data_IF_182195250892
#
_entry.id   IF_182195250892
#
_cell.length_a   1.000
_cell.length_b   1.000
_cell.length_c   1.000
_cell.angle_alpha   90.00
_cell.angle_beta   90.00
_cell.angle_gamma   90.00
#
_symmetry.space_group_name_H-M   'P 1'
#
loop_
_entity.id
_entity.type
_entity.pdbx_description
1 polymer ?
#
# COMPACT_ATOMS: atom_id res chain seq x y z
N UNK A 1 -7.93 10.17 8.32
CA UNK A 1 -7.19 9.18 7.42
C UNK A 1 -5.92 8.97 6.84
N UNK A 2 -4.88 7.94 7.15
CA UNK A 2 -4.00 7.78 6.81
C UNK A 2 -3.84 6.79 6.36
N UNK A 3 -2.87 7.19 5.21
CA UNK A 3 -2.03 6.13 4.31
C UNK A 3 -0.86 5.31 4.56
N UNK A 4 -1.40 3.48 4.06
CA UNK A 4 0.10 2.92 4.56
C UNK A 4 0.38 2.45 3.29
N UNK A 5 1.78 2.42 3.57
CA UNK A 5 2.68 1.94 2.40
C UNK A 5 3.14 0.38 3.11
N UNK A 6 2.47 -0.50 2.14
CA UNK A 6 2.58 -1.94 2.58
C UNK A 6 3.56 -2.46 1.89
N UNK A 7 4.17 -3.43 2.00
CA UNK A 7 5.38 -4.12 1.64
C UNK A 7 4.90 -5.68 1.38
N UNK A 8 3.53 -5.74 1.65
CA UNK A 8 2.50 -7.11 1.66
C UNK A 8 1.72 -6.89 0.63
N UNK A 9 1.23 -7.95 0.17
CA UNK A 9 0.48 -8.38 -0.73
C UNK A 9 -0.76 -8.90 -0.15
N UNK A 10 -2.01 -8.50 -0.77
CA UNK A 10 -3.74 -8.82 -0.50
C UNK A 10 -3.75 -10.43 -1.38
N UNK A 11 -4.09 -11.34 -0.95
CA UNK A 11 -4.66 -12.49 -1.58
C UNK A 11 -5.60 -12.60 -2.74
N UNK A 12 -5.05 -12.68 -4.00
CA UNK A 12 -6.14 -12.84 -5.17
C UNK A 12 -6.22 -14.01 -5.71
N UNK A 13 -5.96 -15.22 -5.00
CA UNK A 13 -6.50 -16.34 -4.97
C UNK A 13 -8.22 -16.73 -4.52
N UNK A 14 -9.07 -15.74 -4.50
CA UNK A 14 -10.83 -15.90 -4.38
C UNK A 14 -11.07 -15.70 -6.03
N UNK A 15 -11.36 -16.64 -7.06
CA UNK A 15 -12.52 -17.02 -7.15
C UNK A 15 -12.71 -16.04 -8.43
N UNK A 16 -11.04 -15.18 -8.99
CA UNK A 16 -11.58 -14.48 -10.16
C UNK A 16 -12.05 -12.90 -10.02
N UNK A 17 -11.74 -13.09 -8.67
CA UNK A 17 -12.04 -11.32 -8.58
C UNK A 17 -11.66 -11.36 -7.60
N UNK A 18 -10.68 -10.14 -6.96
CA UNK A 18 -10.15 -9.48 -5.60
C UNK A 18 -11.20 -9.79 -4.62
N UNK A 19 -11.01 -11.05 -3.61
CA UNK A 19 -11.59 -10.89 -2.39
C UNK A 19 -10.58 -10.03 -1.43
N UNK A 20 -10.93 -8.88 -1.24
CA UNK A 20 -9.80 -7.51 -0.80
C UNK A 20 -9.42 -7.36 1.08
N UNK A 21 -9.21 -8.59 1.00
CA UNK A 21 -8.91 -9.09 2.54
C UNK A 21 -6.91 -8.73 2.79
N UNK A 22 -6.12 -8.39 3.63
CA UNK A 22 -5.16 -8.30 4.18
C UNK A 22 -4.87 -9.08 5.56
N UNK A 23 -4.28 -9.96 6.05
CA UNK A 23 -4.17 -10.57 6.85
C UNK A 23 -3.28 -10.14 7.67
N UNK A 24 -2.59 -9.48 8.77
CA UNK A 24 -1.75 -9.10 9.69
C UNK A 24 -1.51 -9.51 11.20
N UNK A 25 -0.35 -10.15 11.84
CA UNK A 25 0.01 -10.47 13.02
C UNK A 25 1.53 -9.85 13.55
N UNK A 26 1.80 -10.50 14.75
CA UNK A 26 3.20 -9.89 15.33
C UNK A 26 3.50 -8.31 15.15
N UNK A 27 4.71 -7.88 15.04
CA UNK A 27 5.05 -6.71 14.91
C UNK A 27 4.72 -5.73 14.12
N UNK A 28 4.22 -6.36 12.60
CA UNK A 28 3.16 -5.79 11.75
C UNK A 28 2.24 -5.15 12.21
N UNK A 29 1.24 -5.80 12.97
CA UNK A 29 -0.01 -5.48 13.19
C UNK A 29 -0.11 -4.48 14.17
N UNK A 30 0.74 -5.37 15.27
CA UNK A 30 1.08 -4.40 16.41
C UNK A 30 1.60 -2.55 16.42
N UNK A 31 2.16 -2.22 15.20
CA UNK A 31 2.64 -1.04 14.52
C UNK A 31 1.56 -0.32 13.91
N UNK A 32 0.92 -0.97 13.19
CA UNK A 32 -0.52 -0.96 12.85
C UNK A 32 -1.29 -0.46 13.92
N UNK A 33 -1.91 -0.90 14.66
CA UNK A 33 -2.39 -0.46 15.97
C UNK A 33 -2.13 0.24 16.71
N UNK A 34 -0.52 0.57 17.16
CA UNK A 34 -0.08 1.93 17.32
C UNK A 34 0.05 3.13 16.58
N UNK A 35 -0.13 3.20 15.62
CA UNK A 35 0.15 4.14 14.64
C UNK A 35 -1.41 4.23 14.59
N UNK A 36 -2.51 3.58 15.21
CA UNK A 36 -3.80 4.17 14.91
C UNK A 36 -4.88 4.02 13.86
N UNK A 37 -4.23 2.65 12.97
CA UNK A 37 -4.95 2.15 11.63
C UNK A 37 -6.64 1.63 12.00
N UNK A 38 -7.22 2.67 11.29
CA UNK A 38 -8.98 2.42 11.78
C UNK A 38 -9.44 2.65 10.13
N UNK A 39 -10.82 2.04 10.42
CA UNK A 39 -11.23 1.85 9.29
C UNK A 39 -11.85 3.21 8.47
N UNK A 40 -11.62 3.61 7.04
CA UNK A 40 -11.53 4.47 6.75
C UNK A 40 -10.19 4.85 6.11
N UNK A 41 -8.91 4.10 5.83
CA UNK A 41 -7.57 3.80 5.92
C UNK A 41 -7.34 3.33 5.16
N UNK A 42 -6.24 4.05 4.40
CA UNK A 42 -6.10 3.33 3.23
C UNK A 42 -4.55 2.91 2.87
N UNK A 43 -4.68 1.82 2.27
CA UNK A 43 -3.24 0.69 1.76
C UNK A 43 -3.02 1.09 0.62
N UNK A 44 -1.88 1.25 0.09
CA UNK A 44 -1.03 1.24 -1.30
C UNK A 44 -0.27 0.25 -0.59
N UNK A 45 -0.05 -0.84 -1.68
CA UNK A 45 0.42 -2.04 -1.57
C UNK A 45 1.89 -1.78 -2.70
N UNK A 46 3.10 -1.96 -2.46
CA UNK A 46 4.51 -1.96 -3.26
C UNK A 46 5.44 -3.16 -3.30
N UNK A 47 6.33 -3.47 -3.90
CA UNK A 47 6.69 -4.21 -4.08
C UNK A 47 8.17 -4.35 -4.54
N UNK A 48 8.92 -4.91 -5.03
CA UNK A 48 10.34 -4.67 -5.98
C UNK A 48 10.16 -5.41 -7.08
N UNK A 49 10.06 -4.35 -8.46
CA UNK A 49 9.67 -5.15 -9.45
C UNK A 49 11.59 -5.19 -10.13
N UNK A 50 11.17 -5.28 -11.40
CA UNK A 50 12.77 -5.75 -12.37
C UNK A 50 11.91 -5.70 -13.66
N UNK A 51 12.54 -5.09 -14.87
CA UNK A 51 11.78 -4.99 -16.20
C UNK A 51 12.08 -6.50 -16.29
N UNK A 52 10.91 -7.03 -17.28
CA UNK A 52 11.26 -8.56 -18.14
C UNK A 52 10.67 -8.32 -19.48
N UNK A 53 11.54 -9.40 -19.75
CA UNK A 53 10.68 -9.31 -20.94
C UNK A 53 10.51 -10.91 -21.72
N UNK A 54 10.22 -11.39 -22.74
CA UNK A 54 10.07 -12.56 -23.52
C UNK A 54 10.68 -13.02 -24.22
N UNK A 55 11.46 -14.11 -24.00
CA UNK A 55 12.88 -14.15 -24.77
C UNK A 55 12.65 -15.70 -25.39
N UNK A 56 12.67 -16.21 -26.61
CA UNK A 56 12.48 -17.44 -26.62
C UNK A 56 11.46 -18.43 -26.27
N UNK A 57 10.36 -17.64 -26.24
CA UNK A 57 9.17 -18.17 -25.19
C UNK A 57 9.01 -18.63 -23.78
N UNK A 58 10.33 -17.68 -22.83
CA UNK A 58 10.28 -17.79 -21.75
C UNK A 58 10.53 -16.35 -21.11
N UNK A 59 10.40 -15.32 -19.98
CA UNK A 59 10.40 -14.50 -19.18
C UNK A 59 12.18 -14.88 -19.07
N UNK A 60 12.60 -13.77 -19.11
CA UNK A 60 13.73 -13.33 -18.68
C UNK A 60 13.68 -11.83 -18.06
N UNK A 61 14.35 -11.73 -17.23
CA UNK A 61 14.63 -10.05 -16.74
C UNK A 61 15.52 -9.55 -17.86
N UNK A 62 14.66 -7.99 -18.18
CA UNK A 62 15.87 -7.49 -19.30
C UNK A 62 17.23 -6.68 -18.82
N UNK A 63 18.28 -7.77 -19.63
CA UNK A 63 19.30 -7.49 -19.30
C UNK A 63 20.18 -5.99 -18.78
N UNK A 64 20.47 -6.27 -18.05
CA UNK A 64 20.94 -4.11 -17.62
C UNK A 64 19.67 -3.59 -16.72
N UNK A 65 18.76 -4.22 -16.96
CA UNK A 65 17.36 -3.74 -16.14
C UNK A 65 18.36 -3.74 -14.19
N UNK A 66 17.66 -2.43 -13.78
CA UNK A 66 17.74 -2.51 -12.28
C UNK A 66 16.39 -3.16 -11.25
N UNK A 67 16.41 -3.38 -10.37
CA UNK A 67 15.23 -3.63 -9.58
C UNK A 67 15.03 -1.90 -9.13
N UNK A 68 13.15 -2.30 -8.99
CA UNK A 68 12.57 -0.89 -8.62
C UNK A 68 11.51 -0.87 -7.49
N UNK A 69 11.18 -0.40 -6.66
CA UNK A 69 9.96 -0.52 -6.11
C UNK A 69 8.76 0.40 -7.07
N UNK A 70 7.54 -0.51 -6.84
CA UNK A 70 6.61 -0.10 -7.26
C UNK A 70 5.15 -0.18 -6.61
N UNK A 71 4.44 0.79 -6.66
CA UNK A 71 2.74 0.44 -6.34
C UNK A 71 2.39 -0.20 -7.55
N UNK A 72 1.28 -1.61 -6.53
CA UNK A 72 0.78 -2.35 -7.97
C UNK A 72 -0.37 -2.33 -7.62
N UNK A 73 -1.20 -2.13 -6.12
CA UNK A 73 -2.45 -1.95 -5.39
C UNK A 73 -2.54 -1.32 -4.65
N UNK A 74 -3.96 -1.35 -4.13
CA UNK A 74 -4.44 -0.60 -3.07
C UNK A 74 -6.15 -1.46 -1.69
N UNK A 75 -6.03 -0.97 -0.91
CA UNK A 75 -7.13 -1.19 -0.11
C UNK A 75 -7.51 -0.41 1.15
N UNK A 76 -8.91 0.31 0.82
CA UNK A 76 -9.37 1.36 1.45
C UNK A 76 -10.28 0.00 2.54
N UNK A 77 -9.64 0.42 3.87
CA UNK A 77 -10.19 -0.12 5.08
C UNK A 77 -11.83 -0.29 5.58
N UNK A 78 -12.39 -1.11 4.99
CA UNK A 78 -14.10 -1.00 5.64
C UNK A 78 -14.00 -1.47 6.94
N UNK A 79 -13.53 -3.00 7.22
CA UNK A 79 -13.70 -3.69 8.37
C UNK A 79 -12.41 -4.37 8.72
N UNK A 80 -12.09 -3.94 9.98
CA UNK A 80 -10.80 -4.87 11.29
C UNK A 80 -11.74 -5.48 11.78
N UNK A 81 -10.80 -6.71 11.59
CA UNK A 81 -11.32 -8.28 12.79
C UNK A 81 -10.01 -8.76 13.42
N UNK A 82 -10.31 -8.76 14.37
CA UNK A 82 -9.61 -9.15 15.26
C UNK A 82 -10.12 -10.82 14.72
N UNK A 83 -9.33 -11.54 14.17
CA UNK A 83 -9.59 -12.90 14.32
C UNK A 83 -10.02 -14.26 15.40
N UNK A 84 -9.13 -14.14 16.56
CA UNK A 84 -9.68 -14.58 17.92
C UNK A 84 -10.39 -14.55 18.61
N UNK A 85 -10.88 -13.20 18.34
CA UNK A 85 -12.13 -12.73 18.89
C UNK A 85 -13.93 -12.75 18.08
N UNK A 86 -13.49 -13.41 17.36
CA UNK A 86 -14.09 -13.65 16.88
C UNK A 86 -15.54 -14.78 16.59
N UNK A 87 -16.98 -14.49 16.96
CA UNK A 87 -17.79 -15.61 17.11
C UNK A 87 -17.24 -16.97 16.19
N UNK A 88 -17.80 -18.57 17.04
CA UNK A 88 -17.41 -19.76 15.97
C UNK A 88 -18.40 -19.51 14.66
N UNK A 89 -17.88 -19.51 13.41
CA UNK A 89 -18.92 -19.66 12.82
C UNK A 89 -18.86 -18.07 11.63
N UNK A 90 -18.13 -17.02 12.17
CA UNK A 90 -18.03 -15.70 11.41
C UNK A 90 -17.25 -15.83 10.65
N UNK A 91 -17.48 -14.85 9.45
CA UNK A 91 -16.85 -14.71 8.43
C UNK A 91 -16.76 -16.28 7.47
N UNK A 92 -17.77 -16.92 6.86
CA UNK A 92 -17.71 -17.94 6.53
C UNK A 92 -16.50 -18.02 5.32
N UNK A 93 -16.95 -17.11 4.54
CA UNK A 93 -16.49 -16.69 3.24
C UNK A 93 -14.93 -16.83 3.05
N UNK A 94 -14.37 -16.08 4.54
CA UNK A 94 -13.20 -15.81 4.18
C UNK A 94 -12.16 -17.07 5.15
N UNK A 95 -12.88 -18.27 5.49
CA UNK A 95 -12.19 -19.26 6.23
C UNK A 95 -11.43 -19.97 5.23
N UNK A 96 -10.97 -19.63 4.18
CA UNK A 96 -9.57 -20.05 2.90
C UNK A 96 -8.71 -19.06 3.44
N UNK A 97 -8.62 -18.44 4.45
CA UNK A 97 -7.57 -17.58 4.79
C UNK A 97 -6.57 -18.04 5.48
N UNK A 98 -5.38 -17.96 5.39
CA UNK A 98 -3.93 -18.85 6.51
C UNK A 98 -4.08 -18.02 7.77
N UNK A 99 -4.86 -16.81 8.03
CA UNK A 99 -5.59 -16.40 9.28
C UNK A 99 -6.41 -17.31 9.92
N UNK A 100 -6.87 -17.99 9.45
CA UNK A 100 -8.04 -18.84 10.05
C UNK A 100 -7.46 -20.56 10.23
N UNK A 101 -5.96 -20.68 9.78
CA UNK A 101 -5.43 -21.96 10.47
C UNK A 101 -4.04 -22.17 11.00
N UNK A 102 -4.02 -20.54 11.97
CA UNK A 102 -3.05 -20.70 12.33
C UNK A 102 -2.90 -20.73 13.92
N UNK A 103 -1.99 -20.94 14.97
CA UNK A 103 -2.34 -21.26 16.30
C UNK A 103 -2.81 -19.59 16.23
N UNK A 104 -3.44 -19.63 17.85
CA UNK A 104 -4.37 -18.61 18.11
C UNK A 104 -3.07 -17.35 18.50
N UNK A 105 -3.20 -16.01 17.89
CA UNK A 105 -2.49 -14.71 18.26
C UNK A 105 -3.72 -13.94 18.75
N UNK A 106 -3.66 -13.17 19.99
CA UNK A 106 -4.16 -12.43 20.38
C UNK A 106 -4.03 -10.71 19.02
N UNK A 107 -2.92 -10.63 18.16
CA UNK A 107 -2.30 -9.82 17.36
C UNK A 107 -3.10 -10.53 15.97
N UNK A 108 -3.69 -11.55 15.47
CA UNK A 108 -4.13 -11.92 14.18
C UNK A 108 -5.43 -11.09 13.93
N UNK A 109 -5.19 -10.46 12.85
CA UNK A 109 -6.10 -9.24 12.47
C UNK A 109 -6.14 -9.69 10.70
N UNK A 110 -7.48 -9.46 10.59
CA UNK A 110 -7.91 -9.36 8.77
C UNK A 110 -8.78 -7.88 8.77
N UNK A 111 -7.98 -7.19 7.78
CA UNK A 111 -8.58 -5.99 7.49
C UNK A 111 -9.14 -6.54 5.94
N UNK A 112 -10.33 -5.83 5.97
CA UNK A 112 -11.21 -6.04 5.04
C UNK A 112 -11.54 -4.85 4.45
N UNK A 113 -11.36 -4.89 3.08
CA UNK A 113 -11.42 -3.54 2.18
C UNK A 113 -13.47 -3.17 2.31
N UNK A 114 -13.38 -1.95 2.15
CA UNK A 114 -14.72 -1.62 1.55
C UNK A 114 -15.57 -1.61 0.44
N UNK A 115 -16.33 -1.55 -0.19
CA UNK A 115 -16.59 -2.09 -1.14
C UNK A 115 -16.26 -0.47 -2.21
N UNK A 116 -16.78 0.66 -1.43
CA UNK A 116 -16.08 2.46 -1.85
C UNK A 116 -15.11 2.79 -1.31
N UNK A 117 -14.17 3.78 -2.12
CA UNK A 117 -13.00 4.13 -1.08
C UNK A 117 -13.64 5.78 -1.28
N UNK A 118 -13.58 6.66 -0.79
CA UNK A 118 -13.59 7.91 -1.07
C UNK A 118 -12.58 9.42 -0.14
N UNK A 119 -11.82 9.42 -1.06
CA UNK A 119 -10.56 10.12 0.36
C UNK A 119 -11.30 11.61 0.12
N UNK A 120 -10.36 11.80 1.42
CA UNK A 120 -10.77 13.06 1.82
C UNK A 120 -10.89 14.41 1.00
N UNK A 121 -11.70 15.41 1.44
CA UNK A 121 -11.98 16.55 0.48
C UNK A 121 -12.02 16.34 -1.05
N UNK A 122 -12.28 15.08 -1.43
CA UNK A 122 -12.55 14.32 -2.76
C UNK A 122 -14.02 14.13 -3.02
N UNK A 123 -15.11 14.61 -4.02
CA UNK A 123 -16.32 13.98 -4.93
C UNK A 123 -16.11 13.00 -5.39
N UNK A 124 -14.75 12.32 -5.97
CA UNK A 124 -15.03 11.14 -6.51
C UNK A 124 -15.18 9.82 -5.88
N UNK A 125 -15.80 8.70 -6.45
CA UNK A 125 -15.64 7.14 -5.50
C UNK A 125 -15.35 6.31 -6.29
N UNK A 126 -14.17 6.07 -5.51
CA UNK A 126 -13.17 4.88 -6.19
C UNK A 126 -13.83 3.49 -5.88
N UNK A 127 -13.17 2.09 -6.41
CA UNK A 127 -13.88 0.85 -5.89
C UNK A 127 -12.58 0.64 -4.36
N UNK A 128 -13.47 0.32 -3.30
CA UNK A 128 -12.57 -0.01 -1.93
C UNK A 128 -11.13 -0.77 -2.24
N UNK A 129 -11.00 -1.55 -3.04
CA UNK A 129 -9.36 -2.21 -3.56
C UNK A 129 -9.35 -2.41 -4.77
N UNK A 130 -7.80 -2.55 -5.50
CA UNK A 130 -7.92 -3.22 -6.80
C UNK A 130 -6.50 -2.96 -6.86
N UNK A 131 -5.91 -3.47 -8.41
CA UNK A 131 -4.61 -3.41 -8.87
C UNK A 131 -4.36 -2.46 -9.96
N UNK A 132 -3.43 -1.88 -9.67
CA UNK A 132 -2.77 -1.14 -10.96
C UNK A 132 -2.29 -1.91 -12.23
N UNK A 133 -2.74 -2.30 -13.28
CA UNK A 133 -2.87 -3.10 -14.47
C UNK A 133 -1.63 -2.76 -15.58
N UNK A 134 -1.58 -1.39 -15.12
CA UNK A 134 -0.01 -0.80 -16.35
C UNK A 134 0.91 -0.21 -15.06
N UNK A 135 2.06 -0.72 -15.48
CA UNK A 135 2.52 0.19 -14.72
C UNK A 135 3.19 1.25 -15.55
N UNK A 136 3.13 2.82 -14.90
CA UNK A 136 3.14 4.17 -14.94
C UNK A 136 3.99 4.75 -13.96
N UNK A 137 4.89 5.81 -14.46
CA UNK A 137 5.36 6.40 -13.86
C UNK A 137 5.57 7.08 -11.89
N UNK A 138 4.44 7.23 -11.79
CA UNK A 138 3.61 7.68 -10.93
C UNK A 138 2.99 6.48 -9.74
N UNK A 139 3.72 5.20 -10.31
CA UNK A 139 3.43 4.16 -9.82
C UNK A 139 4.69 4.15 -9.04
N UNK A 140 5.99 4.48 -9.72
CA UNK A 140 7.65 4.46 -9.82
C UNK A 140 7.56 4.94 -7.89
N UNK A 141 8.33 4.19 -7.07
CA UNK A 141 8.56 4.89 -5.95
C UNK A 141 10.01 5.42 -6.30
N UNK A 142 11.05 4.35 -6.67
CA UNK A 142 12.21 4.45 -6.54
C UNK A 142 12.48 5.71 -7.60
N UNK A 143 13.63 6.47 -7.76
CA UNK A 143 14.05 7.13 -8.19
C UNK A 143 14.81 6.62 -9.45
N UNK A 144 14.59 7.03 -10.27
CA UNK A 144 15.10 6.33 -11.85
C UNK A 144 16.85 6.71 -12.47
N UNK A 145 16.76 7.73 -11.74
CA UNK A 145 18.50 7.91 -11.49
C UNK A 145 19.21 7.02 -10.40
N UNK A 146 18.47 6.63 -9.23
CA UNK A 146 19.19 5.97 -8.74
C UNK A 146 19.59 4.48 -8.74
N UNK A 147 20.76 3.59 -7.82
CA UNK A 147 21.34 2.21 -8.33
C UNK A 147 20.55 1.30 -7.15
N UNK A 148 19.94 2.15 -6.03
CA UNK A 148 19.04 1.90 -4.75
C UNK A 148 18.02 1.58 -4.82
N UNK A 149 16.94 0.60 -4.47
CA UNK A 149 15.39 0.67 -5.04
C UNK A 149 14.42 1.63 -4.13
N UNK A 150 15.22 1.56 -2.94
CA UNK A 150 15.06 2.08 -1.53
C UNK A 150 15.37 3.70 -1.70
N UNK A 151 15.69 4.41 -2.55
CA UNK A 151 15.98 5.89 -2.80
C UNK A 151 14.55 6.10 -3.60
N UNK A 152 13.82 6.58 -2.76
CA UNK A 152 12.19 6.91 -3.52
C UNK A 152 12.63 8.37 -4.05
N UNK A 153 11.58 8.48 -4.94
CA UNK A 153 11.25 9.90 -5.41
C UNK A 153 9.91 10.58 -5.24
N UNK A 154 9.72 10.73 -4.10
CA UNK A 154 8.27 11.24 -4.23
C UNK A 154 7.98 12.80 -4.22
N UNK A 155 6.43 13.12 -4.27
CA UNK A 155 6.35 14.48 -4.82
C UNK A 155 6.95 15.27 -3.36
N UNK A 156 6.85 16.38 -3.65
CA UNK A 156 7.83 17.59 -2.66
C UNK A 156 6.79 17.35 -1.30
N UNK A 157 5.34 17.53 -1.52
CA UNK A 157 4.41 17.63 -0.72
C UNK A 157 4.43 16.23 0.32
N UNK A 158 5.51 15.37 0.02
CA UNK A 158 5.26 14.42 1.23
C UNK A 158 6.61 14.53 2.05
N UNK A 159 7.65 15.24 1.73
CA UNK A 159 8.48 16.04 2.38
C UNK A 159 7.99 16.79 4.19
N UNK A 160 8.23 16.52 5.21
CA UNK A 160 7.78 16.06 6.30
C UNK A 160 8.22 18.26 6.61
N UNK A 161 9.08 18.56 6.36
CA UNK A 161 9.72 19.70 7.10
C UNK A 161 9.97 19.80 8.51
N UNK A 162 9.69 20.60 9.19
CA UNK A 162 10.25 20.34 10.78
C UNK A 162 8.42 20.55 11.41
N UNK A 163 7.68 20.86 10.93
CA UNK A 163 6.21 20.92 11.53
C UNK A 163 5.03 19.78 11.33
N UNK A 164 6.06 18.94 10.17
CA UNK A 164 4.72 17.77 10.31
C UNK A 164 5.23 16.10 10.77
N UNK A 165 4.72 15.36 11.24
CA UNK A 165 5.07 13.84 11.24
C UNK A 165 5.69 13.68 10.13
N UNK A 166 6.68 12.72 10.36
CA UNK A 166 6.97 12.05 9.21
C UNK A 166 6.18 10.67 8.57
N UNK A 167 6.50 10.01 7.28
CA UNK A 167 6.66 8.99 7.27
C UNK A 167 7.01 8.08 8.55
N UNK A 168 6.07 6.68 9.16
CA UNK A 168 6.59 6.27 10.04
C UNK A 168 7.64 5.34 9.65
N UNK A 169 8.74 5.15 10.45
CA UNK A 169 10.11 4.39 10.70
C UNK A 169 10.92 5.91 9.82
N UNK A 170 10.47 6.63 9.48
CA UNK A 170 10.96 7.56 8.65
C UNK A 170 11.78 9.05 9.58
N UNK A 171 11.19 9.38 10.74
CA UNK A 171 11.62 10.16 11.47
C UNK A 171 13.22 11.38 11.46
N UNK A 172 14.14 10.76 11.34
CA UNK A 172 15.33 11.17 10.81
C UNK A 172 15.42 11.90 9.84
N UNK A 173 15.49 13.42 10.10
CA UNK A 173 15.87 14.23 9.15
C UNK A 173 16.82 13.76 7.99
N UNK A 174 17.58 12.98 8.02
CA UNK A 174 18.76 12.76 6.85
C UNK A 174 18.54 11.86 5.87
N UNK A 175 17.43 11.57 6.21
CA UNK A 175 17.04 10.51 5.05
C UNK A 175 15.76 11.06 3.93
N UNK A 176 15.86 12.11 4.23
CA UNK A 176 15.13 13.16 3.56
C UNK A 176 15.32 14.36 2.93
N UNK A 177 15.44 14.40 1.48
CA UNK A 177 15.95 15.50 0.76
C UNK A 177 14.94 16.13 0.08
N UNK A 178 14.63 17.93 0.29
CA UNK A 178 13.00 18.63 -0.60
C UNK A 178 14.18 19.15 -1.71
N UNK A 179 13.80 19.13 -3.09
CA UNK A 179 14.22 19.20 -4.50
C UNK A 179 12.95 19.95 -5.40
N UNK A 180 12.42 20.34 -4.94
CA UNK A 180 11.32 20.72 -5.81
C UNK A 180 11.49 20.40 -7.01
N UNK A 181 10.54 19.65 -7.99
CA UNK A 181 8.92 19.37 -7.48
C UNK A 181 9.11 18.34 -6.58
N UNK A 182 10.21 17.98 -6.39
CA UNK A 182 10.42 16.69 -5.54
C UNK A 182 10.59 16.47 -3.99
N UNK A 183 10.78 15.22 -3.72
CA UNK A 183 11.31 15.01 -2.58
C UNK A 183 12.43 13.38 -2.61
N UNK A 184 13.15 13.47 -2.16
CA UNK A 184 13.75 11.99 -2.12
C UNK A 184 14.31 11.43 -0.47
N UNK A 185 13.41 10.15 -0.47
CA UNK A 185 13.31 9.36 0.85
C UNK A 185 14.36 8.32 0.93
N UNK A 186 14.91 8.29 1.80
CA UNK A 186 15.95 6.65 1.57
C UNK A 186 15.09 5.63 2.71
N UNK A 187 14.48 5.03 2.02
CA UNK A 187 13.55 3.89 2.66
C UNK A 187 14.04 2.86 3.56
N UNK A 188 13.64 2.84 4.54
CA UNK A 188 14.07 1.74 5.55
C UNK A 188 14.06 0.46 5.18
N UNK A 189 15.17 -0.16 5.42
CA UNK A 189 14.87 -1.38 5.06
C UNK A 189 14.13 -2.22 6.11
N UNK A 190 13.47 -1.76 7.71
CA UNK A 190 13.17 -2.24 8.28
C UNK A 190 11.35 -2.29 8.15
N UNK A 191 10.73 -2.59 8.37
CA UNK A 191 9.33 -1.66 8.64
C UNK A 191 8.51 -2.73 7.83
N UNK A 192 7.38 -3.48 7.65
CA UNK A 192 6.38 -3.80 6.72
C UNK A 192 5.82 -3.06 6.18
N UNK A 193 5.45 -2.17 7.06
CA UNK A 193 4.27 -1.06 6.39
C UNK A 193 4.92 0.67 7.42
N UNK A 194 4.78 1.24 6.55
CA UNK A 194 4.90 2.70 6.72
C UNK A 194 3.34 3.78 6.54
N UNK A 195 3.22 4.16 7.62
CA UNK A 195 2.18 5.14 7.86
C UNK A 195 2.30 6.34 7.76
N UNK A 196 1.62 7.54 7.19
CA UNK A 196 1.56 9.04 6.94
C UNK A 196 0.25 9.22 7.20
N UNK A 197 -0.60 10.33 8.64
CA UNK A 197 -1.37 11.12 8.74
C UNK A 197 -1.78 11.88 7.61
N UNK A 198 -2.78 11.83 6.68
CA UNK A 198 -2.99 12.95 5.30
C UNK A 198 -3.35 13.84 5.86
N UNK A 199 -4.35 14.42 7.14
CA UNK A 199 -4.43 15.52 8.13
C UNK A 199 -3.70 16.19 7.59
N UNK A 200 -2.10 15.72 8.06
CA UNK A 200 -0.79 17.07 7.84
C UNK A 200 -0.74 17.01 6.68
N UNK A 201 -0.74 16.44 5.47
CA UNK A 201 -0.99 15.96 4.34
C UNK A 201 -1.82 16.29 3.58
N UNK A 202 -2.86 17.70 3.54
CA UNK A 202 -3.91 17.37 2.67
C UNK A 202 -3.48 17.49 0.75
N UNK A 203 -2.10 17.80 0.79
CA UNK A 203 -1.56 18.14 -0.73
C UNK A 203 -1.85 16.72 -1.70
N UNK A 204 -1.44 15.88 -0.90
CA UNK A 204 -1.52 14.37 -0.99
C UNK A 204 -2.72 13.87 -1.86
N UNK A 205 -3.72 14.47 -1.56
CA UNK A 205 -5.08 13.87 -1.70
C UNK A 205 -5.45 13.99 -3.09
N UNK A 206 -5.19 15.06 -3.72
CA UNK A 206 -5.16 15.50 -5.12
C UNK A 206 -4.56 14.27 -6.18
N UNK A 207 -3.44 13.73 -5.20
CA UNK A 207 -2.37 12.97 -6.03
C UNK A 207 -2.59 11.59 -6.24
N UNK A 208 -3.44 11.55 -5.08
CA UNK A 208 -3.72 9.78 -4.51
C UNK A 208 -4.95 9.67 -5.61
N UNK A 209 -6.17 10.76 -5.66
CA UNK A 209 -7.24 10.53 -6.84
C UNK A 209 -6.64 10.20 -8.17
N UNK A 210 -5.69 10.96 -7.87
CA UNK A 210 -4.97 11.09 -9.87
C UNK A 210 -4.37 9.22 -10.04
N UNK A 211 -3.95 8.96 -8.77
CA UNK A 211 -3.14 7.57 -8.59
C UNK A 211 -4.49 6.74 -8.97
N UNK A 212 -5.65 6.45 -8.25
CA UNK A 212 -6.71 5.55 -7.68
C UNK A 212 -7.45 5.29 -9.23
N UNK A 213 -7.62 6.71 -10.43
CA UNK A 213 -7.66 6.84 -11.31
C UNK A 213 -7.40 5.79 -12.45
N UNK A 214 -6.27 5.72 -12.40
CA UNK A 214 -5.24 4.75 -12.95
C UNK A 214 -5.89 3.47 -13.07
N UNK A 215 -6.29 2.94 -11.96
CA UNK A 215 -6.74 1.60 -11.56
C UNK A 215 -8.16 1.40 -12.20
N UNK A 216 -8.63 2.29 -12.25
CA UNK A 216 -9.86 2.09 -13.17
C UNK A 216 -10.14 1.46 -14.83
N UNK A 217 -9.24 1.90 -15.25
CA UNK A 217 -8.53 1.87 -16.75
C UNK A 217 -9.25 0.35 -17.25
N UNK A 218 -9.39 -0.73 -16.04
CA UNK A 218 -9.14 -2.42 -16.05
C UNK A 218 -10.64 -2.72 -15.57
N UNK A 219 -11.18 -2.11 -14.62
CA UNK A 219 -12.90 -1.94 -14.88
C UNK A 219 -13.78 -0.89 -14.43
N UNK A 220 -14.60 -1.07 -15.97
CA UNK A 220 -15.65 -0.63 -16.06
C UNK A 220 -17.12 -1.13 -15.09
N UNK A 221 -17.78 -0.32 -14.58
CA UNK A 221 -18.80 -0.85 -13.53
C UNK A 221 -19.54 -1.69 -14.68
N UNK A 222 -20.53 -2.44 -13.97
CA UNK A 222 -21.42 -3.24 -14.94
C UNK A 222 -22.74 -2.19 -15.73
#
# INVERSE_FOLDING_TARGET
MRLILSRKGFDSSAGGCPSPVLGQTGSAQGHLRNQGVESGDLFLFFGVFRRAEMHNRRWRFVPGSRPFHAIWGWLHVGQIHTIDELAPGALPWARYHPHFHGQPDAGNTLYESSHACQLPTGAEVFAGSGVFPKLRDELVLTDPQSRLPTRWRLLAAFYPGDDRPPLSYHTKPDRWQLKSPWCYLNCAARGQEFVLNLETYPDLTDWLSGLLRTGRDGQLPP
#
